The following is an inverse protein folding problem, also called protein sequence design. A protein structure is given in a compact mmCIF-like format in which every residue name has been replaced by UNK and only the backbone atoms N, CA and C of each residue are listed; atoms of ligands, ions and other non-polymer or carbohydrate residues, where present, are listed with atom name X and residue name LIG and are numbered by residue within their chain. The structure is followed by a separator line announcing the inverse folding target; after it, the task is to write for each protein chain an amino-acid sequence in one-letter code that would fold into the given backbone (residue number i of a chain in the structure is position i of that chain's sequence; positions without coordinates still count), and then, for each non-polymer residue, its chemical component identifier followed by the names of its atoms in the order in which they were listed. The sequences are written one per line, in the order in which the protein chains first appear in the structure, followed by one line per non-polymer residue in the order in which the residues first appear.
data_IF_685345886005
#
_entry.id   IF_685345886005
#
_cell.length_a   1.000
_cell.length_b   1.000
_cell.length_c   1.000
_cell.angle_alpha   90.00
_cell.angle_beta   90.00
_cell.angle_gamma   90.00
#
_symmetry.space_group_name_H-M   'P 1'
#
loop_
_entity.id
_entity.type
_entity.pdbx_description
1 polymer ?
#
# COMPACT_ATOMS: atom_id res chain seq x y z
N UNK A 1 -30.38 -28.76 2.20
CA UNK A 1 -29.56 -29.01 1.85
C UNK A 1 -28.62 -28.24 3.17
N UNK A 2 -27.94 -29.50 4.29
CA UNK A 2 -27.35 -29.59 5.29
C UNK A 2 -26.63 -28.18 5.48
N UNK A 3 -26.62 -27.77 6.77
CA UNK A 3 -25.64 -27.99 8.03
C UNK A 3 -25.82 -26.73 9.01
N UNK A 4 -26.18 -27.59 10.04
CA UNK A 4 -26.22 -26.84 11.62
C UNK A 4 -24.53 -26.25 11.66
N UNK A 5 -25.22 -25.20 12.50
CA UNK A 5 -23.81 -24.20 13.02
C UNK A 5 -23.42 -25.40 14.20
N UNK A 6 -21.98 -25.43 14.44
CA UNK A 6 -21.23 -26.00 14.95
C UNK A 6 -21.21 -25.45 16.53
N UNK A 7 -21.76 -26.07 17.72
CA UNK A 7 -21.34 -25.98 19.03
C UNK A 7 -20.51 -25.44 19.57
N UNK A 8 -20.65 -24.45 20.38
CA UNK A 8 -19.88 -23.65 21.23
C UNK A 8 -18.49 -23.94 21.45
N UNK A 9 -17.35 -24.08 21.13
CA UNK A 9 -15.90 -24.20 22.13
C UNK A 9 -15.77 -23.45 23.08
N UNK A 10 -16.06 -24.27 24.34
CA UNK A 10 -15.73 -23.91 25.38
C UNK A 10 -14.42 -24.51 25.64
N UNK A 11 -13.25 -23.80 25.36
CA UNK A 11 -11.63 -23.87 25.94
C UNK A 11 -11.03 -22.62 25.67
N UNK A 12 -10.83 -22.47 27.40
CA UNK A 12 -9.67 -21.97 28.04
C UNK A 12 -9.45 -20.18 28.08
N UNK A 13 -9.99 -20.01 29.26
CA UNK A 13 -9.70 -18.74 29.69
C UNK A 13 -8.00 -18.86 29.63
N UNK A 14 -7.93 -18.03 28.55
CA UNK A 14 -5.99 -17.38 28.66
C UNK A 14 -5.86 -16.02 28.97
N UNK A 15 -5.52 -15.79 29.77
CA UNK A 15 -5.30 -14.00 30.35
C UNK A 15 -4.42 -14.06 29.60
N UNK A 16 -4.34 -12.55 29.44
CA UNK A 16 -3.48 -11.39 29.30
C UNK A 16 -2.49 -11.86 27.89
N UNK A 17 -3.34 -11.22 26.83
CA UNK A 17 -2.48 -9.90 26.32
C UNK A 17 -3.10 -8.74 25.43
N UNK A 18 -3.62 -7.91 25.62
CA UNK A 18 -3.93 -6.95 24.81
C UNK A 18 -3.05 -6.83 23.80
N UNK A 19 -2.73 -7.09 22.71
CA UNK A 19 -2.09 -6.79 21.89
C UNK A 19 -3.03 -6.26 20.91
N UNK A 20 -2.86 -4.86 21.02
CA UNK A 20 -3.72 -4.08 20.18
C UNK A 20 -2.95 -4.50 18.47
N UNK A 21 -4.08 -5.06 17.79
CA UNK A 21 -3.73 -5.10 16.31
C UNK A 21 -4.12 -3.96 15.59
N UNK A 22 -3.33 -2.94 15.17
CA UNK A 22 -3.63 -1.77 15.33
C UNK A 22 -3.62 -1.59 13.68
N UNK A 23 -4.48 -3.10 12.86
CA UNK A 23 -4.45 -2.88 11.88
C UNK A 23 -5.76 -3.89 11.18
N UNK A 24 -6.63 -3.00 10.32
CA UNK A 24 -7.56 -3.11 10.31
C UNK A 24 -7.56 -4.87 9.17
N UNK A 25 -8.12 -5.30 9.99
CA UNK A 25 -8.50 -6.77 9.75
C UNK A 25 -9.70 -6.46 7.99
N UNK A 26 -9.98 -5.85 7.06
CA UNK A 26 -10.65 -5.62 6.55
C UNK A 26 -10.36 -4.26 5.40
N UNK A 27 -9.12 -4.21 4.61
CA UNK A 27 -9.08 -3.59 3.43
C UNK A 27 -9.94 -3.84 1.86
N UNK A 28 -10.86 -3.46 2.15
CA UNK A 28 -11.62 -3.09 1.17
C UNK A 28 -10.71 -2.16 0.85
N UNK A 29 -10.86 -2.58 -0.81
CA UNK A 29 -9.53 -1.54 -1.53
C UNK A 29 -9.90 -0.01 -1.36
N UNK A 30 -9.06 0.62 -0.48
CA UNK A 30 -9.05 2.10 -0.14
C UNK A 30 -8.35 2.70 -1.33
N UNK A 31 -8.61 3.37 -2.18
CA UNK A 31 -8.62 3.91 -3.43
C UNK A 31 -7.39 5.37 -2.46
N UNK A 32 -6.71 4.89 -1.47
CA UNK A 32 -6.57 5.89 -1.27
C UNK A 32 -5.64 6.70 -1.91
N UNK A 33 -5.86 8.56 -1.78
CA UNK A 33 -5.07 9.05 -3.44
C UNK A 33 -3.53 8.90 -3.33
N UNK A 34 -3.37 8.43 -4.17
CA UNK A 34 -1.68 8.69 -4.95
C UNK A 34 -1.39 9.56 -5.46
N UNK A 35 -0.66 10.48 -5.57
CA UNK A 35 0.25 10.01 -4.11
C UNK A 35 -0.43 10.44 -2.61
N UNK A 36 0.78 10.21 -1.67
CA UNK A 36 0.15 10.44 -0.34
C UNK A 36 0.43 11.94 -0.30
N UNK A 37 -0.43 12.35 0.63
CA UNK A 37 -0.10 13.62 1.15
C UNK A 37 1.34 14.98 1.37
N UNK A 38 2.11 13.60 1.97
CA UNK A 38 3.35 13.74 1.97
C UNK A 38 3.79 13.57 1.42
N UNK A 39 4.05 13.48 0.20
CA UNK A 39 4.80 13.25 -1.04
C UNK A 39 5.92 14.32 -1.64
N UNK A 40 5.24 15.37 -1.78
CA UNK A 40 6.31 16.39 -2.09
C UNK A 40 7.13 17.19 -0.52
N UNK A 41 7.03 16.89 0.35
CA UNK A 41 7.58 17.05 2.00
C UNK A 41 8.45 15.86 1.91
N UNK A 42 8.04 14.60 1.66
CA UNK A 42 9.14 13.55 1.32
C UNK A 42 10.41 13.45 0.85
N UNK A 43 10.27 14.01 -0.90
CA UNK A 43 10.70 13.90 -1.72
C UNK A 43 10.36 15.47 -2.49
N UNK A 44 11.23 15.98 -2.04
CA UNK A 44 11.20 17.59 -2.61
C UNK A 44 11.68 17.68 -4.22
N UNK A 45 12.82 16.81 -4.36
CA UNK A 45 13.99 16.42 -5.86
C UNK A 45 13.07 15.74 -6.87
N UNK A 46 12.16 14.84 -6.14
CA UNK A 46 11.35 13.98 -6.93
C UNK A 46 10.86 14.75 -8.78
N UNK A 47 10.49 16.23 -8.63
CA UNK A 47 10.29 16.70 -9.95
C UNK A 47 11.72 16.78 -10.87
N UNK A 48 12.65 17.12 -10.34
CA UNK A 48 13.92 17.32 -10.94
C UNK A 48 14.70 16.27 -11.17
N UNK A 49 14.57 15.17 -10.60
CA UNK A 49 14.95 13.72 -10.63
C UNK A 49 14.37 13.07 -12.16
N UNK A 50 12.70 13.43 -12.07
CA UNK A 50 11.50 13.05 -12.99
C UNK A 50 11.81 13.75 -14.23
N UNK A 51 12.44 15.22 -14.68
CA UNK A 51 12.54 15.63 -15.58
C UNK A 51 13.99 14.98 -16.42
N UNK A 52 14.95 15.27 -15.31
CA UNK A 52 16.17 14.52 -16.05
C UNK A 52 16.00 13.20 -16.48
N UNK A 53 14.91 12.40 -16.24
CA UNK A 53 14.68 10.75 -16.95
C UNK A 53 14.32 11.26 -17.98
N UNK A 54 13.10 11.35 -18.05
CA UNK A 54 12.39 12.04 -19.28
C UNK A 54 13.13 12.73 -20.18
N UNK A 55 14.31 13.86 -19.92
CA UNK A 55 15.08 14.21 -21.00
C UNK A 55 16.31 12.71 -21.55
N UNK A 56 16.30 12.04 -20.79
CA UNK A 56 17.91 11.03 -20.90
C UNK A 56 17.03 9.98 -21.88
N UNK A 57 15.46 9.95 -21.38
CA UNK A 57 15.43 9.05 -21.95
C UNK A 57 14.52 9.45 -23.81
N UNK A 58 14.15 10.38 -23.53
CA UNK A 58 13.74 11.57 -25.20
C UNK A 58 15.07 11.81 -25.92
N UNK A 59 16.12 12.03 -25.26
CA UNK A 59 17.32 11.91 -26.26
C UNK A 59 18.06 10.52 -26.89
N UNK A 60 17.87 9.70 -25.96
CA UNK A 60 18.58 8.37 -26.45
C UNK A 60 17.09 7.47 -27.28
N UNK A 61 16.00 8.09 -27.26
CA UNK A 61 14.67 7.79 -28.66
C UNK A 61 15.23 8.55 -29.36
N UNK A 62 15.48 9.93 -29.82
CA UNK A 62 15.75 10.67 -30.82
C UNK A 62 17.34 10.05 -31.38
N UNK A 63 17.78 9.17 -30.58
CA UNK A 63 19.09 9.13 -31.36
C UNK A 63 18.91 7.78 -31.81
N UNK A 64 17.65 6.73 -31.42
CA UNK A 64 17.44 5.57 -32.42
C UNK A 64 16.54 5.80 -33.52
N UNK A 65 15.81 7.07 -33.66
CA UNK A 65 15.26 7.35 -34.71
C UNK A 65 16.19 8.21 -35.79
N UNK A 66 17.54 8.41 -35.80
CA UNK A 66 18.67 8.98 -36.52
C UNK A 66 19.10 7.76 -36.87
#
# INVERSE_FOLDING_TARGET
MNKGFATDNLISKKSNKKIISNEPQGRLISWSPWPPANFQTRYPAFPFVLTILIIVIGQWYLSLLR
#
